data_IF_758538594979
#
_entry.id   IF_758538594979
#
_cell.length_a   1.000
_cell.length_b   1.000
_cell.length_c   1.000
_cell.angle_alpha   90.00
_cell.angle_beta   90.00
_cell.angle_gamma   90.00
#
_symmetry.space_group_name_H-M   'P 1'
#
loop_
_entity.id
_entity.type
_entity.pdbx_description
1 polymer ?
#
# COMPACT_ATOMS: atom_id res chain seq x y z
N UNK A 1 -44.20 -49.45 0.31
CA UNK A 1 -44.30 -47.85 0.41
C UNK A 1 -42.78 -47.00 0.36
N UNK A 2 -42.34 -45.89 -0.82
CA UNK A 2 -41.54 -45.73 -0.69
C UNK A 2 -40.78 -44.15 0.39
N UNK A 3 -39.92 -44.54 0.57
CA UNK A 3 -39.30 -43.51 1.71
C UNK A 3 -38.90 -42.24 0.70
N UNK A 4 -39.35 -41.56 1.14
CA UNK A 4 -39.02 -39.84 0.46
C UNK A 4 -38.09 -39.53 1.19
N UNK A 5 -36.80 -39.45 0.09
CA UNK A 5 -35.62 -38.67 0.07
C UNK A 5 -35.99 -37.25 0.78
N UNK A 6 -35.31 -36.52 1.86
CA UNK A 6 -34.90 -35.79 2.12
C UNK A 6 -34.25 -34.50 1.36
N UNK A 7 -34.58 -33.88 0.53
CA UNK A 7 -33.57 -33.06 -0.25
C UNK A 7 -32.65 -32.05 0.73
N UNK A 8 -31.32 -32.54 0.13
CA UNK A 8 -30.83 -31.69 0.75
C UNK A 8 -30.80 -30.16 0.49
N UNK A 9 -31.67 -29.35 0.96
CA UNK A 9 -31.83 -28.23 0.43
C UNK A 9 -30.28 -27.12 1.09
N UNK A 10 -29.30 -26.94 0.06
CA UNK A 10 -28.25 -26.04 0.81
C UNK A 10 -28.53 -24.97 1.54
N UNK A 11 -27.94 -24.68 2.80
CA UNK A 11 -28.31 -23.58 3.84
C UNK A 11 -28.42 -21.87 2.45
N UNK A 12 -29.35 -21.21 1.98
CA UNK A 12 -29.66 -20.12 1.18
C UNK A 12 -28.69 -19.58 2.10
N UNK A 13 -27.32 -19.34 1.78
CA UNK A 13 -26.30 -18.07 2.28
C UNK A 13 -27.25 -17.09 3.12
N UNK A 14 -27.42 -16.23 4.30
CA UNK A 14 -28.02 -15.60 4.95
C UNK A 14 -27.52 -14.22 4.23
N UNK A 15 -28.30 -13.56 4.16
CA UNK A 15 -28.29 -12.07 3.41
C UNK A 15 -27.57 -11.04 4.82
N UNK A 16 -26.38 -10.94 4.45
CA UNK A 16 -25.44 -10.08 5.05
C UNK A 16 -26.32 -8.40 5.28
N UNK A 17 -25.77 -8.24 6.75
CA UNK A 17 -25.99 -6.60 6.53
C UNK A 17 -24.99 -6.13 5.70
N UNK A 18 -25.70 -4.59 5.56
CA UNK A 18 -25.10 -3.40 4.97
C UNK A 18 -23.51 -3.82 5.33
N UNK A 19 -23.52 -3.44 6.63
CA UNK A 19 -22.49 -3.22 7.75
C UNK A 19 -21.39 -4.28 7.10
N UNK A 20 -21.84 -5.85 7.59
CA UNK A 20 -21.19 -7.18 7.63
C UNK A 20 -20.81 -7.10 5.73
N UNK A 21 -21.45 -6.98 4.91
CA UNK A 21 -20.62 -6.82 3.98
C UNK A 21 -19.71 -5.97 3.60
N UNK A 22 -19.86 -4.85 4.02
CA UNK A 22 -18.79 -3.61 3.90
C UNK A 22 -17.76 -4.09 4.42
N UNK A 23 -17.33 -4.60 5.56
CA UNK A 23 -16.65 -5.40 6.16
C UNK A 23 -15.71 -6.26 6.00
N UNK A 24 -16.46 -7.13 4.81
CA UNK A 24 -16.06 -7.92 3.94
C UNK A 24 -15.20 -8.06 3.04
N UNK A 25 -15.88 -6.59 2.40
CA UNK A 25 -15.23 -5.95 0.50
C UNK A 25 -14.05 -5.32 1.47
N UNK A 26 -13.89 -4.45 2.52
CA UNK A 26 -12.76 -3.77 3.15
C UNK A 26 -11.67 -4.99 3.29
N UNK A 27 -12.05 -6.02 3.84
CA UNK A 27 -11.12 -7.20 3.93
C UNK A 27 -10.23 -7.27 2.78
N UNK A 28 -11.29 -7.77 1.97
CA UNK A 28 -10.60 -8.26 0.33
C UNK A 28 -9.78 -6.89 0.55
N UNK A 29 -10.56 -5.64 0.21
CA UNK A 29 -9.38 -5.21 -0.70
C UNK A 29 -7.86 -4.76 0.56
N UNK A 30 -7.97 -4.76 1.81
CA UNK A 30 -6.76 -4.67 2.57
C UNK A 30 -5.66 -6.07 1.88
N UNK A 31 -6.64 -6.95 1.75
CA UNK A 31 -6.00 -8.13 1.63
C UNK A 31 -4.84 -7.74 -0.17
N UNK A 32 -5.87 -6.92 -0.74
CA UNK A 32 -5.54 -7.06 -2.33
C UNK A 32 -4.36 -5.67 -2.49
N UNK A 33 -4.49 -4.53 -0.83
CA UNK A 33 -3.78 -3.19 -0.79
C UNK A 33 -2.20 -3.81 -0.11
N UNK A 34 -2.24 -5.18 0.47
CA UNK A 34 -0.85 -5.42 1.29
C UNK A 34 0.00 -6.74 0.09
N UNK A 35 -0.89 -7.11 -0.96
CA UNK A 35 -0.33 -7.72 -1.71
C UNK A 35 0.52 -6.82 -2.93
N UNK A 36 -0.34 -5.60 -3.30
CA UNK A 36 0.31 -4.42 -4.20
C UNK A 36 1.56 -3.25 -3.33
N UNK A 37 1.63 -3.53 -1.76
CA UNK A 37 2.39 -3.20 -1.16
C UNK A 37 3.84 -4.25 -0.87
N UNK A 38 3.89 -5.37 -0.99
CA UNK A 38 4.83 -6.46 -1.19
C UNK A 38 5.57 -6.51 -2.23
N UNK A 39 4.72 -6.25 -3.42
CA UNK A 39 5.35 -6.58 -5.05
C UNK A 39 5.74 -5.04 -4.82
N UNK A 40 5.86 -4.37 -4.24
CA UNK A 40 6.21 -2.89 -4.86
C UNK A 40 7.38 -2.45 -3.61
N UNK A 41 7.64 -3.19 -2.86
CA UNK A 41 8.71 -3.06 -1.64
C UNK A 41 9.16 -3.92 -2.29
N UNK A 42 9.11 -4.85 -2.64
CA UNK A 42 10.69 -6.20 -2.90
C UNK A 42 11.66 -5.53 -4.30
N UNK A 43 10.50 -4.41 -5.08
CA UNK A 43 11.26 -3.37 -6.29
C UNK A 43 11.70 -2.37 -5.93
N UNK A 44 11.23 -1.63 -4.88
CA UNK A 44 12.02 -0.73 -3.95
C UNK A 44 13.76 -1.40 -3.44
N UNK A 45 13.43 -2.58 -2.78
CA UNK A 45 14.33 -3.20 -2.20
C UNK A 45 15.77 -3.33 -3.26
N UNK A 46 15.13 -3.85 -4.34
CA UNK A 46 16.18 -4.14 -5.51
C UNK A 46 16.46 -3.46 -6.06
N UNK A 47 15.84 -1.92 -6.78
CA UNK A 47 16.22 -0.94 -7.32
C UNK A 47 17.20 0.05 -6.27
N UNK A 48 16.82 -0.14 -4.85
CA UNK A 48 17.91 0.26 -3.96
C UNK A 48 19.33 -0.35 -3.77
N UNK A 49 19.14 -1.71 -3.73
CA UNK A 49 20.19 -2.47 -4.06
C UNK A 49 21.21 -2.31 -5.10
N UNK A 50 20.78 -2.04 -6.43
CA UNK A 50 21.28 -1.78 -7.48
C UNK A 50 22.51 -0.78 -7.65
N UNK A 51 21.58 0.51 -6.78
CA UNK A 51 22.12 1.99 -6.90
C UNK A 51 23.21 1.81 -5.49
N UNK A 52 23.01 0.93 -4.87
CA UNK A 52 24.26 0.63 -3.44
C UNK A 52 25.10 0.11 -4.60
N UNK A 53 24.98 -0.79 -5.48
CA UNK A 53 25.98 -1.75 -5.83
C UNK A 53 26.54 -0.99 -7.05
N UNK A 54 25.98 -0.26 -8.02
CA UNK A 54 26.52 0.33 -8.70
C UNK A 54 27.37 1.56 -8.03
N UNK A 55 26.93 2.19 -6.62
CA UNK A 55 28.17 3.35 -5.85
C UNK A 55 29.46 2.40 -5.64
N UNK A 56 29.21 1.57 -4.66
CA UNK A 56 29.77 0.54 -4.76
C UNK A 56 31.59 0.33 -6.25
N UNK A 57 30.98 -0.13 -6.79
CA UNK A 57 31.46 -0.08 -8.22
C UNK A 57 32.39 1.21 -8.64
N UNK A 58 31.71 2.49 -8.65
CA UNK A 58 32.65 3.60 -8.92
C UNK A 58 33.49 3.75 -7.89
N UNK A 59 33.51 3.53 -6.62
CA UNK A 59 34.25 3.92 -5.35
C UNK A 59 35.40 2.94 -5.71
N UNK A 60 35.29 1.83 -6.02
CA UNK A 60 36.19 0.52 -6.09
C UNK A 60 37.19 1.12 -7.64
N UNK A 61 36.36 1.35 -9.06
CA UNK A 61 37.37 2.06 -9.95
C UNK A 61 37.66 3.40 -9.62
N UNK A 62 37.29 4.42 -8.82
CA UNK A 62 38.45 5.32 -8.82
C UNK A 62 39.81 5.20 -7.47
N UNK A 63 39.52 3.66 -6.88
CA UNK A 63 40.54 3.42 -5.93
C UNK A 63 41.55 2.91 -7.06
N UNK A 64 41.05 2.18 -7.84
CA UNK A 64 42.27 1.52 -9.28
C UNK A 64 42.73 2.26 -10.08
N UNK A 65 42.06 3.50 -10.54
CA UNK A 65 42.82 4.01 -10.99
C UNK A 65 43.76 5.63 -10.29
N UNK A 66 43.51 5.76 -9.08
CA UNK A 66 44.28 6.50 -8.01
C UNK A 66 45.72 5.59 -8.06
N UNK A 67 45.80 4.22 -8.04
CA UNK A 67 46.93 2.91 -7.95
C UNK A 67 47.95 2.98 -9.15
N UNK A 68 47.07 3.54 -10.51
CA UNK A 68 47.71 3.34 -12.09
C UNK A 68 47.70 4.66 -12.51
N UNK A 69 48.72 5.33 -12.29
CA UNK A 69 49.20 7.07 -13.05
C UNK A 69 49.74 6.62 -14.02
N UNK A 70 48.86 6.64 -15.76
CA UNK A 70 49.27 7.01 -16.39
C UNK A 70 48.52 8.11 -16.87
N UNK A 71 48.60 8.62 -18.25
CA UNK A 71 47.92 10.04 -18.72
C UNK A 71 47.02 9.97 -19.98
N UNK A 72 46.53 8.11 -20.62
CA UNK A 72 45.63 7.94 -21.87
C UNK A 72 44.83 8.23 -21.63
N UNK A 73 43.87 7.99 -20.59
CA UNK A 73 42.56 7.99 -20.02
C UNK A 73 41.22 8.44 -20.26
N UNK A 74 41.85 9.86 -20.06
CA UNK A 74 40.90 11.02 -19.51
C UNK A 74 39.60 11.14 -20.76
N UNK A 75 39.49 10.76 -21.76
CA UNK A 75 38.26 10.74 -22.57
C UNK A 75 37.41 9.51 -22.44
N UNK A 76 38.03 8.75 -22.67
CA UNK A 76 37.12 6.96 -21.63
C UNK A 76 36.65 7.29 -20.43
N UNK A 77 36.95 8.05 -19.09
CA UNK A 77 37.04 8.34 -17.65
C UNK A 77 35.54 9.25 -18.26
N UNK A 78 35.84 10.80 -18.94
CA UNK A 78 34.59 11.59 -19.23
C UNK A 78 33.15 10.58 -19.68
N UNK A 79 33.61 9.87 -20.44
CA UNK A 79 32.34 9.45 -20.47
C UNK A 79 31.43 8.11 -20.15
N UNK A 80 32.62 7.49 -19.17
CA UNK A 80 32.23 6.13 -18.52
C UNK A 80 31.14 7.04 -17.40
N UNK A 81 31.69 8.15 -16.71
CA UNK A 81 31.17 9.05 -15.59
C UNK A 81 30.21 9.26 -16.19
N UNK A 82 29.83 10.14 -17.74
CA UNK A 82 27.92 10.40 -17.98
C UNK A 82 27.26 9.34 -18.21
N UNK A 83 27.87 8.10 -18.56
CA UNK A 83 26.69 6.95 -18.87
C UNK A 83 26.53 6.47 -17.45
N UNK A 84 27.60 6.58 -16.30
CA UNK A 84 27.11 6.36 -14.70
C UNK A 84 26.05 7.08 -14.14
N UNK A 85 26.00 8.56 -14.44
CA UNK A 85 25.27 9.57 -14.14
C UNK A 85 23.94 9.71 -14.56
N UNK A 86 23.57 9.26 -15.74
CA UNK A 86 22.39 9.07 -16.62
C UNK A 86 22.07 7.32 -15.79
N UNK A 87 22.65 6.54 -15.17
CA UNK A 87 22.24 5.15 -14.82
C UNK A 87 21.76 5.38 -14.04
N UNK A 88 22.26 5.92 -12.75
CA UNK A 88 21.82 6.55 -11.11
C UNK A 88 20.43 7.43 -11.35
N UNK A 89 20.86 8.64 -12.00
CA UNK A 89 20.03 9.33 -12.26
C UNK A 89 17.91 8.14 -12.33
N UNK A 90 18.43 7.83 -13.55
CA UNK A 90 16.84 6.48 -13.89
C UNK A 90 16.82 6.05 -12.79
N UNK A 91 17.93 5.45 -11.87
CA UNK A 91 17.34 4.01 -10.90
C UNK A 91 16.52 4.83 -9.77
N UNK A 92 17.23 6.27 -9.73
CA UNK A 92 16.56 7.63 -8.54
C UNK A 92 15.64 8.06 -8.72
N UNK A 93 14.60 8.35 -9.83
CA UNK A 93 13.70 8.27 -10.53
C UNK A 93 12.54 7.17 -10.36
N UNK A 94 13.04 6.42 -10.96
CA UNK A 94 12.39 4.54 -10.52
C UNK A 94 12.00 4.46 -9.19
N UNK A 95 12.98 4.65 -8.22
CA UNK A 95 12.82 4.63 -6.40
C UNK A 95 12.17 5.56 -6.24
N UNK A 96 12.31 6.76 -6.61
CA UNK A 96 11.08 7.78 -6.45
C UNK A 96 9.49 7.44 -6.73
N UNK A 97 9.12 6.81 -7.91
CA UNK A 97 8.25 6.80 -8.28
C UNK A 97 7.74 5.49 -7.59
N UNK A 98 8.62 4.65 -7.10
CA UNK A 98 8.42 3.38 -6.11
C UNK A 98 7.76 3.87 -5.06
N UNK A 99 8.38 4.93 -4.56
CA UNK A 99 7.83 5.68 -3.41
C UNK A 99 6.58 6.81 -2.97
N UNK A 100 6.26 7.42 -4.01
CA UNK A 100 4.93 7.91 -4.59
C UNK A 100 3.85 6.66 -4.67
N UNK A 101 3.98 5.27 -5.28
CA UNK A 101 3.68 4.01 -5.46
C UNK A 101 3.10 3.66 -3.72
N UNK A 102 3.89 3.56 -3.07
CA UNK A 102 3.52 3.00 -1.67
C UNK A 102 3.26 4.15 -0.56
N UNK A 103 3.24 5.14 -0.70
CA UNK A 103 2.46 6.42 -0.39
C UNK A 103 0.98 6.52 -0.74
N UNK A 104 0.67 5.99 -2.11
CA UNK A 104 -0.65 6.30 -2.18
C UNK A 104 -1.35 4.78 -2.11
N UNK A 105 -0.63 3.54 -2.10
CA UNK A 105 -1.16 2.41 -0.92
C UNK A 105 -1.39 2.82 0.22
N UNK A 106 -0.41 3.37 1.07
CA UNK A 106 -0.98 3.88 2.48
C UNK A 106 -1.76 4.92 2.48
N UNK A 107 -1.88 5.56 1.87
CA UNK A 107 -3.43 6.66 1.88
C UNK A 107 -4.61 6.20 1.44
N UNK A 108 -4.74 4.56 0.84
CA UNK A 108 -5.76 3.84 0.74
C UNK A 108 -6.16 3.10 1.42
N UNK A 109 -5.19 2.54 2.75
CA UNK A 109 -5.56 1.78 3.66
C UNK A 109 -5.75 2.58 4.76
N UNK A 110 -5.38 3.60 5.05
CA UNK A 110 -5.41 4.90 6.49
C UNK A 110 -7.13 4.86 5.70
N UNK A 111 -7.82 5.06 4.86
CA UNK A 111 -9.34 5.49 4.46
C UNK A 111 -10.01 4.23 4.69
N UNK A 112 -9.72 2.37 4.20
CA UNK A 112 -10.17 1.85 5.15
C UNK A 112 -10.07 1.33 6.32
N UNK A 113 -9.28 1.71 7.02
CA UNK A 113 -8.98 1.94 8.49
C UNK A 113 -10.58 2.72 9.13
N UNK A 114 -10.27 4.00 8.25
CA UNK A 114 -11.11 4.89 8.62
C UNK A 114 -12.69 4.58 8.53
N UNK A 115 -12.78 4.09 7.36
CA UNK A 115 -14.04 3.78 7.03
C UNK A 115 -14.71 2.43 8.12
N UNK A 116 -13.67 1.63 8.64
CA UNK A 116 -13.80 0.35 9.63
C UNK A 116 -14.38 0.85 10.60
N UNK A 117 -13.66 1.31 10.79
CA UNK A 117 -14.10 2.17 12.29
C UNK A 117 -15.30 2.90 12.64
N UNK A 118 -15.35 3.63 11.76
CA UNK A 118 -16.93 4.49 11.43
C UNK A 118 -17.88 3.30 11.27
N UNK A 119 -17.87 2.22 10.82
CA UNK A 119 -18.83 1.71 10.45
C UNK A 119 -19.15 0.86 12.20
N UNK A 120 -17.84 0.45 12.78
CA UNK A 120 -17.90 -0.27 13.99
C UNK A 120 -18.60 0.97 15.43
N UNK A 121 -17.86 2.21 15.23
CA UNK A 121 -19.08 3.50 15.87
C UNK A 121 -20.40 3.27 15.24
N UNK A 122 -20.57 3.12 13.98
CA UNK A 122 -21.84 3.29 13.95
C UNK A 122 -22.78 1.92 14.48
N UNK A 123 -22.37 0.49 14.46
CA UNK A 123 -22.81 -0.53 15.51
C UNK A 123 -22.98 -0.63 16.30
N UNK A 124 -21.86 0.08 17.16
CA UNK A 124 -21.88 0.41 18.63
C UNK A 124 -23.20 1.41 19.16
N UNK A 125 -23.36 2.35 18.32
CA UNK A 125 -24.48 2.71 18.29
C UNK A 125 -25.84 2.28 18.50
N UNK A 126 -25.91 1.68 17.90
CA UNK A 126 -27.08 0.74 17.09
C UNK A 126 -27.23 0.04 18.10
N UNK A 127 -26.25 -0.64 19.23
CA UNK A 127 -26.24 -1.73 20.18
C UNK A 127 -26.16 -1.25 21.59
N UNK A 128 -26.35 -0.02 21.63
CA UNK A 128 -26.30 1.19 23.23
C UNK A 128 -27.16 0.81 23.82
N UNK A 129 -27.88 1.11 25.13
CA UNK A 129 -29.13 1.07 25.50
C UNK A 129 -29.46 2.33 24.84
N UNK A 130 -30.96 2.32 25.42
CA UNK A 130 -31.49 3.66 24.44
C UNK A 130 -31.80 4.82 25.12
N UNK A 131 -31.73 4.75 26.51
CA UNK A 131 -31.98 5.66 27.19
C UNK A 131 -30.36 6.41 27.25
N UNK A 132 -29.23 6.28 26.84
CA UNK A 132 -27.97 6.67 26.69
C UNK A 132 -27.48 6.73 25.22
N UNK A 133 -28.41 6.70 24.42
CA UNK A 133 -27.75 7.41 23.37
C UNK A 133 -28.07 8.99 22.93
N UNK A 134 -26.55 9.66 22.82
CA UNK A 134 -26.82 10.72 22.33
C UNK A 134 -27.13 10.99 20.71
N UNK A 135 -28.02 11.68 20.13
CA UNK A 135 -28.65 11.87 19.26
C UNK A 135 -27.49 12.13 17.75
N UNK A 136 -27.55 11.20 16.73
CA UNK A 136 -26.31 10.61 16.42
C UNK A 136 -26.08 12.36 15.12
N UNK A 137 -27.07 12.99 15.07
CA UNK A 137 -27.02 14.38 14.08
C UNK A 137 -27.27 15.79 15.16
N UNK A 138 -26.14 16.59 14.87
CA UNK A 138 -26.92 17.53 15.87
C UNK A 138 -28.36 18.46 15.21
N UNK A 139 -29.65 18.09 15.67
CA UNK A 139 -30.68 18.66 15.19
C UNK A 139 -30.42 20.23 15.60
N UNK A 140 -30.68 21.44 14.89
CA UNK A 140 -30.79 22.48 15.11
C UNK A 140 -31.54 23.08 16.19
N UNK A 141 -31.19 24.01 16.87
CA UNK A 141 -32.01 24.36 17.99
C UNK A 141 -33.08 25.02 17.67
N UNK A 142 -34.05 24.61 17.83
CA UNK A 142 -35.97 24.86 17.48
C UNK A 142 -35.72 25.72 19.01
N UNK A 143 -35.58 26.51 19.47
CA UNK A 143 -35.90 27.75 19.98
C UNK A 143 -36.94 28.95 19.94
N UNK A 144 -37.61 28.59 18.67
CA UNK A 144 -38.50 29.29 17.93
C UNK A 144 -39.85 28.71 17.11
N UNK A 145 -40.84 27.82 18.18
CA UNK A 145 -41.79 27.06 17.76
C UNK A 145 -42.38 26.90 19.02
#
# INVERSE_FOLDING_TARGET
MEAKTLGITTPRKPVLSVSARKLKDNAADWHNLILKWDSLSDKGFTTASSIANLKVTLLSKEKVELESSSPTSIEEEEKTNLDYDKGLEALCEELQAILDGLTKIQMKMEKLSSTTKGICELENYHYREESSRPPLFHTWPTAFF
#
